data_IF_155407588258
#
_entry.id   IF_155407588258
#
_cell.length_a   1.000
_cell.length_b   1.000
_cell.length_c   1.000
_cell.angle_alpha   90.00
_cell.angle_beta   90.00
_cell.angle_gamma   90.00
#
_symmetry.space_group_name_H-M   'P 1'
#
loop_
_entity.id
_entity.type
_entity.pdbx_description
1 polymer ?
#
# COMPACT_ATOMS: atom_id res chain seq x y z
N UNK A 1 -13.10 -27.38 26.65
CA UNK A 1 -13.59 -27.35 25.27
C UNK A 1 -13.88 -25.50 24.42
N UNK A 2 -13.77 -24.73 25.39
CA UNK A 2 -14.63 -23.77 25.02
C UNK A 2 -13.33 -22.57 24.30
N UNK A 3 -12.03 -22.91 24.78
CA UNK A 3 -10.62 -22.34 23.92
C UNK A 3 -10.63 -22.27 22.26
N UNK A 4 -11.35 -23.52 21.37
CA UNK A 4 -11.44 -23.31 20.30
C UNK A 4 -12.34 -22.21 19.62
N UNK A 5 -13.25 -22.16 20.06
CA UNK A 5 -14.41 -21.76 19.77
C UNK A 5 -13.57 -19.76 19.58
N UNK A 6 -12.72 -19.80 20.59
CA UNK A 6 -12.35 -18.09 20.62
C UNK A 6 -11.14 -17.81 20.19
N UNK A 7 -10.82 -18.82 19.62
CA UNK A 7 -9.61 -18.45 18.46
C UNK A 7 -10.35 -18.81 17.41
N UNK A 8 -10.98 -19.48 17.05
CA UNK A 8 -11.40 -19.11 15.67
C UNK A 8 -12.70 -17.89 15.29
N UNK A 9 -13.45 -17.42 16.55
CA UNK A 9 -13.95 -16.08 16.35
C UNK A 9 -12.85 -15.01 16.04
N UNK A 10 -11.58 -14.82 16.95
CA UNK A 10 -10.61 -13.90 16.59
C UNK A 10 -10.16 -14.15 15.25
N UNK A 11 -10.32 -15.38 14.75
CA UNK A 11 -9.88 -15.36 13.37
C UNK A 11 -10.61 -14.78 12.48
N UNK A 12 -11.93 -15.40 12.57
CA UNK A 12 -12.71 -15.04 11.54
C UNK A 12 -12.84 -13.49 11.76
N UNK A 13 -12.81 -12.97 12.54
CA UNK A 13 -13.05 -11.35 12.59
C UNK A 13 -11.43 -10.36 12.01
N UNK A 14 -10.43 -11.06 12.00
CA UNK A 14 -8.98 -10.81 11.34
C UNK A 14 -9.57 -11.14 9.85
N UNK A 15 -10.18 -11.85 9.57
CA UNK A 15 -9.75 -12.01 7.95
C UNK A 15 -10.89 -10.85 7.44
N UNK A 16 -12.50 -11.21 8.66
CA UNK A 16 -13.27 -10.15 8.03
C UNK A 16 -12.36 -8.65 8.02
N UNK A 17 -11.42 -8.32 8.77
CA UNK A 17 -10.91 -6.81 8.73
C UNK A 17 -10.61 -7.06 7.74
N UNK A 18 -9.40 -8.04 7.55
CA UNK A 18 -8.27 -7.94 6.40
C UNK A 18 -9.25 -7.71 4.73
N UNK A 19 -10.02 -8.25 4.60
CA UNK A 19 -11.32 -8.52 3.28
C UNK A 19 -11.69 -7.48 3.45
N UNK A 20 -12.05 -6.62 4.40
CA UNK A 20 -12.75 -5.11 4.10
C UNK A 20 -11.54 -4.21 4.11
N UNK A 21 -10.33 -4.00 4.39
CA UNK A 21 -9.67 -3.45 3.61
C UNK A 21 -8.65 -3.76 2.65
N UNK A 22 -9.32 -5.01 2.19
CA UNK A 22 -8.73 -5.22 0.53
C UNK A 22 -9.71 -4.65 -0.74
N UNK A 23 -11.11 -5.52 0.24
CA UNK A 23 -12.01 -4.44 -0.47
C UNK A 23 -12.35 -3.38 -0.66
N UNK A 24 -12.09 -2.59 0.58
CA UNK A 24 -11.63 -1.21 -0.07
C UNK A 24 -10.55 -0.22 -0.68
N UNK A 25 -9.35 -1.41 -0.76
CA UNK A 25 -8.61 -0.52 -1.50
C UNK A 25 -8.98 -0.80 -3.01
N UNK A 26 -9.49 -1.85 -3.21
CA UNK A 26 -9.77 -2.32 -4.67
C UNK A 26 -11.20 -1.63 -5.09
N UNK A 27 -11.73 -1.31 -4.86
CA UNK A 27 -13.10 -0.49 -4.65
C UNK A 27 -12.61 0.91 -5.09
N UNK A 28 -11.80 1.48 -3.66
CA UNK A 28 -11.19 3.25 -4.73
C UNK A 28 -10.53 2.72 -5.76
N UNK A 29 -9.41 2.16 -5.90
CA UNK A 29 -8.94 2.07 -7.36
C UNK A 29 -9.73 1.80 -8.28
N UNK A 30 -10.78 1.07 -8.32
CA UNK A 30 -11.62 0.66 -9.67
C UNK A 30 -12.20 1.82 -9.96
N UNK A 31 -12.84 2.55 -8.90
CA UNK A 31 -13.51 3.99 -9.07
C UNK A 31 -12.71 4.91 -9.56
N UNK A 32 -11.36 4.98 -8.92
CA UNK A 32 -10.03 6.02 -9.54
C UNK A 32 -9.89 5.54 -10.95
N UNK A 33 -10.50 4.08 -11.48
CA UNK A 33 -9.93 3.64 -12.96
C UNK A 33 -10.90 4.00 -13.88
N UNK A 34 -12.17 4.31 -12.88
CA UNK A 34 -13.59 4.80 -14.33
C UNK A 34 -13.60 5.99 -14.19
N UNK A 35 -13.26 6.58 -13.46
CA UNK A 35 -13.02 8.32 -13.54
C UNK A 35 -12.02 9.05 -14.27
N UNK A 36 -10.76 8.13 -14.90
CA UNK A 36 -9.96 8.32 -15.23
C UNK A 36 -10.48 7.64 -16.77
N UNK A 37 -10.68 6.95 -16.74
CA UNK A 37 -11.79 5.79 -18.33
C UNK A 37 -12.52 6.87 -18.52
N UNK A 38 -13.08 7.85 -18.04
CA UNK A 38 -13.92 9.05 -18.51
C UNK A 38 -13.43 10.31 -19.07
N UNK A 39 -12.25 10.71 -18.16
CA UNK A 39 -11.44 11.97 -18.17
C UNK A 39 -10.49 11.65 -19.82
N UNK A 40 -9.37 10.49 -19.26
CA UNK A 40 -8.51 10.10 -20.72
C UNK A 40 -8.99 10.00 -21.83
N UNK A 41 -8.33 10.69 -22.81
CA UNK A 41 -8.45 10.07 -24.23
C UNK A 41 -8.18 8.66 -24.26
N UNK A 42 -8.14 7.55 -25.37
CA UNK A 42 -7.36 6.69 -25.67
C UNK A 42 -6.42 6.03 -25.57
N UNK A 43 -5.79 7.27 -26.37
CA UNK A 43 -4.28 7.30 -26.59
C UNK A 43 -3.51 7.56 -25.38
N UNK A 44 -3.94 8.31 -24.09
CA UNK A 44 -3.21 8.06 -22.83
C UNK A 44 -3.06 7.10 -22.14
N UNK A 45 -3.90 6.14 -22.12
CA UNK A 45 -4.09 4.92 -21.30
C UNK A 45 -2.66 4.04 -21.21
N UNK A 46 -2.15 3.69 -22.50
CA UNK A 46 -0.74 3.62 -22.50
C UNK A 46 0.49 3.99 -21.80
N UNK A 47 0.49 5.57 -21.66
CA UNK A 47 1.25 6.43 -20.77
C UNK A 47 0.94 5.76 -19.60
N UNK A 48 -0.21 5.95 -18.70
CA UNK A 48 -0.55 6.19 -17.49
C UNK A 48 -0.68 4.44 -17.15
N UNK A 49 -0.79 3.49 -17.72
CA UNK A 49 0.12 2.10 -17.54
C UNK A 49 1.12 2.30 -17.36
N UNK A 50 2.42 2.58 -17.76
CA UNK A 50 3.69 2.88 -17.73
C UNK A 50 3.86 3.62 -16.91
N UNK A 51 3.62 4.34 -16.71
CA UNK A 51 3.65 5.36 -15.15
C UNK A 51 3.35 4.39 -14.05
N UNK A 52 2.33 3.79 -14.06
CA UNK A 52 1.56 2.92 -12.85
C UNK A 52 2.81 1.82 -12.50
N UNK A 53 3.44 1.13 -13.82
CA UNK A 53 4.26 0.33 -13.14
C UNK A 53 5.73 0.67 -12.67
N UNK A 54 6.25 2.36 -12.89
CA UNK A 54 7.17 2.63 -11.85
C UNK A 54 6.60 3.26 -10.47
N UNK A 55 5.29 3.49 -10.70
CA UNK A 55 4.81 3.69 -9.27
C UNK A 55 4.51 2.31 -8.18
N UNK A 56 3.90 1.41 -9.21
CA UNK A 56 3.86 0.29 -8.18
C UNK A 56 5.99 -0.32 -7.87
N UNK A 57 6.52 -0.02 -8.26
CA UNK A 57 7.87 -0.43 -8.32
C UNK A 57 8.83 0.40 -7.14
N UNK A 58 8.45 1.93 -7.02
CA UNK A 58 8.71 2.77 -6.26
C UNK A 58 8.31 2.52 -4.63
N UNK A 59 6.62 1.96 -4.73
CA UNK A 59 5.89 1.85 -3.57
C UNK A 59 6.43 0.52 -2.75
N UNK A 60 7.00 -0.10 -3.84
CA UNK A 60 7.64 -1.56 -2.79
C UNK A 60 8.90 -1.37 -2.14
N UNK A 61 9.68 -0.46 -3.25
CA UNK A 61 10.78 -0.03 -2.90
C UNK A 61 11.16 0.94 -1.07
N UNK A 62 9.95 1.72 -1.69
CA UNK A 62 9.68 2.87 -0.12
C UNK A 62 9.32 1.89 1.06
N UNK A 63 8.37 0.73 0.90
CA UNK A 63 7.90 0.21 1.84
C UNK A 63 8.87 -0.52 2.58
N UNK A 64 9.17 -1.30 1.62
CA UNK A 64 10.46 -2.09 1.89
C UNK A 64 10.21 -3.34 2.64
N UNK A 65 8.79 -3.58 3.24
CA UNK A 65 8.43 -4.61 3.99
C UNK A 65 8.62 -4.63 5.48
N UNK A 66 8.88 -2.80 5.41
CA UNK A 66 8.87 -1.97 7.32
C UNK A 66 7.73 -1.96 7.50
N UNK A 67 6.30 -2.31 7.33
CA UNK A 67 5.61 -1.69 7.48
C UNK A 67 4.94 -3.41 7.86
N UNK A 68 5.39 -4.27 7.29
CA UNK A 68 4.45 -5.45 7.70
C UNK A 68 5.73 -6.29 8.79
N UNK A 69 6.87 -6.02 8.66
CA UNK A 69 7.69 -5.95 9.82
C UNK A 69 7.34 -5.17 11.67
N UNK A 70 6.59 -3.94 11.22
CA UNK A 70 6.46 -3.55 12.46
C UNK A 70 5.01 -4.00 12.87
N UNK A 71 4.27 -4.60 12.21
CA UNK A 71 2.82 -5.28 12.38
C UNK A 71 3.05 -6.42 13.11
N UNK A 72 4.17 -7.56 12.62
CA UNK A 72 4.62 -8.60 13.37
C UNK A 72 5.18 -8.63 14.42
N UNK A 73 5.86 -7.67 14.74
CA UNK A 73 6.73 -7.03 16.28
C UNK A 73 5.64 -7.14 17.47
N UNK A 74 6.06 -7.23 17.96
CA UNK A 74 5.23 -7.27 19.34
C UNK A 74 5.54 -6.16 20.96
N UNK A 75 6.82 -5.75 20.64
CA UNK A 75 7.59 -5.06 21.05
C UNK A 75 8.28 -3.86 20.17
N UNK A 76 7.56 -3.02 19.45
CA UNK A 76 7.72 -1.77 18.45
C UNK A 76 7.58 -0.64 19.47
N UNK A 77 8.32 -0.03 19.46
CA UNK A 77 8.65 0.94 20.34
C UNK A 77 8.17 2.64 19.33
N UNK A 78 7.84 3.45 19.79
CA UNK A 78 7.45 4.81 19.25
C UNK A 78 8.71 5.70 18.27
N UNK A 79 9.58 5.33 18.21
CA UNK A 79 10.93 5.61 17.93
C UNK A 79 11.33 4.68 16.70
N UNK A 80 11.03 3.51 16.69
CA UNK A 80 10.55 2.86 15.37
C UNK A 80 9.82 3.03 14.35
N UNK A 81 8.44 3.48 14.50
CA UNK A 81 7.71 4.03 13.65
C UNK A 81 8.05 5.36 13.04
N UNK A 82 8.74 6.01 14.08
CA UNK A 82 9.28 7.58 13.80
C UNK A 82 9.82 7.31 12.71
N UNK A 83 11.26 6.10 12.80
CA UNK A 83 12.24 6.17 12.07
C UNK A 83 11.99 5.72 10.89
N UNK A 84 10.73 4.71 10.65
CA UNK A 84 10.20 3.70 9.13
C UNK A 84 9.42 5.53 8.45
N UNK A 85 8.97 5.71 9.35
CA UNK A 85 8.48 6.95 8.84
C UNK A 85 9.01 8.37 7.96
N UNK A 86 9.98 8.43 8.67
CA UNK A 86 11.12 9.25 8.28
C UNK A 86 12.05 8.79 6.99
N UNK A 87 12.06 7.67 6.88
CA UNK A 87 12.63 6.65 6.49
C UNK A 87 12.08 6.40 4.63
N UNK A 88 10.93 6.22 4.79
CA UNK A 88 9.96 6.16 3.76
C UNK A 88 9.42 7.77 3.08
N UNK A 89 9.92 8.52 3.84
CA UNK A 89 9.33 9.76 3.79
C UNK A 89 10.97 10.27 2.64
N UNK A 90 11.92 10.11 3.28
CA UNK A 90 13.00 10.54 2.48
C UNK A 90 13.79 9.82 0.99
N UNK A 91 13.22 8.89 1.24
CA UNK A 91 13.47 7.57 -0.02
C UNK A 91 12.22 8.00 -0.96
N UNK A 92 10.59 8.20 -0.39
CA UNK A 92 9.90 8.92 -1.92
C UNK A 92 9.89 9.79 -2.35
N UNK A 93 10.94 11.09 -1.60
CA UNK A 93 11.11 12.65 -1.80
C UNK A 93 12.27 11.68 -3.00
N UNK A 94 13.35 11.03 -2.94
CA UNK A 94 14.63 10.54 -3.59
C UNK A 94 13.95 10.44 -4.55
N UNK A 95 13.11 9.24 -4.75
CA UNK A 95 12.48 8.42 -5.79
C UNK A 95 11.51 9.61 -6.38
N UNK A 96 10.74 10.23 -6.07
CA UNK A 96 10.57 11.03 -6.92
C UNK A 96 11.19 12.23 -8.03
N UNK A 97 12.12 12.86 -7.13
CA UNK A 97 13.34 13.58 -7.79
C UNK A 97 14.15 12.89 -8.73
N UNK A 98 14.48 11.52 -8.81
CA UNK A 98 14.77 10.88 -10.07
C UNK A 98 13.81 10.28 -10.46
N UNK A 99 12.58 9.98 -10.80
CA UNK A 99 11.81 9.91 -11.69
C UNK A 99 11.24 11.29 -12.35
N UNK A 100 12.05 12.60 -11.94
CA UNK A 100 11.26 13.62 -12.24
C UNK A 100 12.18 14.05 -13.07
N UNK A 101 13.74 14.16 -12.74
CA UNK A 101 14.96 14.59 -13.40
C UNK A 101 15.27 13.54 -14.65
N UNK A 102 14.41 12.00 -14.83
CA UNK A 102 15.05 11.08 -15.29
C UNK A 102 13.92 11.23 -16.53
N UNK A 103 12.60 12.08 -16.56
CA UNK A 103 11.52 11.96 -17.52
C UNK A 103 11.68 13.46 -18.48
#
# INVERSE_FOLDING_TARGET
>A
MEQNSSLKSKTLKGLFWSFTELLANYGIQFIIQIVLARLLLPEYFGIIGMILVLIAISNSLVDCGFTQALIRDQDVSQEDYSTVFHFNLIISILLYIILFISA
#
